data_IF_701573593830
#
_entry.id   IF_701573593830
#
_cell.length_a   1.000
_cell.length_b   1.000
_cell.length_c   1.000
_cell.angle_alpha   90.00
_cell.angle_beta   90.00
_cell.angle_gamma   90.00
#
_symmetry.space_group_name_H-M   'P 1'
#
loop_
_entity.id
_entity.type
_entity.pdbx_description
1 polymer ?
#
# COMPACT_ATOMS: atom_id res chain seq x y z
N UNK A 1 40.17 -9.39 28.96
CA UNK A 1 39.35 -8.81 27.68
C UNK A 1 38.39 -9.64 27.29
N UNK A 2 36.55 -9.21 27.54
CA UNK A 2 35.64 -10.19 27.40
C UNK A 2 35.25 -9.40 26.27
N UNK A 3 35.00 -9.44 25.27
CA UNK A 3 34.20 -9.22 23.72
C UNK A 3 32.92 -8.91 24.26
N UNK A 4 32.53 -7.73 24.12
CA UNK A 4 30.94 -7.58 24.03
C UNK A 4 30.33 -7.29 23.26
N UNK A 5 29.54 -8.95 23.04
CA UNK A 5 28.44 -9.38 22.12
C UNK A 5 28.08 -8.50 21.99
N UNK A 6 27.98 -7.36 21.06
CA UNK A 6 27.12 -7.25 19.97
C UNK A 6 25.75 -8.12 19.69
N UNK A 7 24.55 -8.32 20.66
CA UNK A 7 23.30 -8.75 20.19
C UNK A 7 22.46 -8.16 19.70
N UNK A 8 22.16 -8.44 18.18
CA UNK A 8 21.15 -8.17 17.67
C UNK A 8 19.83 -7.57 18.29
N UNK A 9 18.85 -6.29 18.56
CA UNK A 9 18.29 -5.91 19.48
C UNK A 9 16.90 -6.59 18.75
N UNK A 10 15.70 -6.52 19.70
CA UNK A 10 14.78 -7.06 19.07
C UNK A 10 13.85 -6.30 17.59
N UNK A 11 12.81 -6.82 17.18
CA UNK A 11 12.52 -6.29 15.81
C UNK A 11 11.79 -4.95 15.70
N UNK A 12 12.88 -3.91 15.79
CA UNK A 12 12.48 -2.14 16.21
C UNK A 12 11.18 -2.47 15.34
N UNK A 13 10.51 -1.83 16.37
CA UNK A 13 8.55 -1.70 16.37
C UNK A 13 8.48 -0.36 14.99
N UNK A 14 7.63 -1.36 14.14
CA UNK A 14 7.52 -0.58 12.76
C UNK A 14 6.81 0.70 12.87
N UNK A 15 7.59 1.51 12.37
CA UNK A 15 7.11 3.08 12.41
C UNK A 15 6.17 3.38 11.38
N UNK A 16 5.43 4.40 11.42
CA UNK A 16 4.33 4.82 10.54
C UNK A 16 5.01 4.44 8.68
N UNK A 17 5.90 5.37 8.51
CA UNK A 17 6.54 5.39 7.06
C UNK A 17 6.95 3.91 6.01
N UNK A 18 6.97 2.97 7.15
CA UNK A 18 7.85 1.57 7.13
C UNK A 18 5.96 0.82 6.63
N UNK A 19 5.09 1.30 7.66
CA UNK A 19 4.01 0.65 7.58
C UNK A 19 2.85 1.40 6.28
N UNK A 20 2.92 2.28 5.67
CA UNK A 20 2.54 2.76 5.00
C UNK A 20 3.61 2.14 3.49
N UNK A 21 4.70 2.27 3.63
CA UNK A 21 5.75 1.84 2.79
C UNK A 21 5.41 0.20 2.30
N UNK A 22 4.88 -0.58 2.99
CA UNK A 22 4.80 -1.75 3.28
C UNK A 22 3.17 -2.10 3.04
N UNK A 23 2.11 -1.10 3.52
CA UNK A 23 0.95 -1.70 2.80
C UNK A 23 0.64 -1.30 1.19
N UNK A 24 1.64 0.10 1.14
CA UNK A 24 1.44 0.24 -0.64
C UNK A 24 2.10 -1.03 -1.43
N UNK A 25 3.15 -1.67 -0.97
CA UNK A 25 3.59 -2.59 -1.35
C UNK A 25 2.74 -3.89 -1.96
N UNK A 26 2.16 -4.25 -0.57
CA UNK A 26 0.87 -5.04 -0.56
C UNK A 26 0.18 -4.63 -1.46
N UNK A 27 -0.57 -3.62 -1.76
CA UNK A 27 -1.04 -3.25 -2.37
C UNK A 27 -1.06 -2.87 -3.71
N UNK A 28 0.16 -2.49 -4.49
CA UNK A 28 0.97 -3.18 -5.99
C UNK A 28 0.77 -4.72 -6.10
N UNK A 29 1.16 -5.25 -5.23
CA UNK A 29 1.25 -7.01 -5.82
C UNK A 29 -0.16 -7.16 -5.95
N UNK A 30 -1.16 -6.61 -5.33
CA UNK A 30 -3.05 -6.93 -5.52
C UNK A 30 -3.22 -6.61 -6.87
N UNK A 31 -2.34 -5.89 -7.01
CA UNK A 31 -2.88 -5.49 -9.23
C UNK A 31 -3.03 -4.07 -9.10
N UNK A 32 -2.68 -3.24 -7.69
CA UNK A 32 -3.36 -1.65 -7.98
C UNK A 32 -2.11 -0.99 -7.95
N UNK A 33 -2.53 0.08 -9.33
CA UNK A 33 -1.94 1.14 -9.55
C UNK A 33 -2.00 2.06 -8.31
N UNK A 34 -1.10 2.49 -7.81
CA UNK A 34 -1.43 3.61 -6.38
C UNK A 34 -0.80 4.97 -6.96
N UNK A 35 -2.13 5.88 -6.97
CA UNK A 35 -1.95 7.38 -7.36
C UNK A 35 -1.88 8.29 -6.30
N UNK A 36 -0.91 9.01 -6.13
CA UNK A 36 -0.66 10.34 -4.74
C UNK A 36 -1.85 11.38 -5.69
N UNK A 37 -3.23 11.57 -5.02
CA UNK A 37 -3.77 12.38 -5.34
C UNK A 37 -4.25 13.91 -4.18
N UNK A 38 -3.92 14.97 -4.38
CA UNK A 38 -4.23 16.02 -3.01
C UNK A 38 -6.16 15.79 -3.02
N UNK A 39 -6.67 15.29 -2.15
CA UNK A 39 -8.00 15.03 -1.91
C UNK A 39 -8.66 15.63 -1.56
N UNK A 40 -8.04 16.84 -0.20
CA UNK A 40 -8.12 17.56 0.48
C UNK A 40 -8.64 16.96 1.61
N UNK A 41 -8.53 15.50 2.33
CA UNK A 41 -8.82 15.52 2.95
C UNK A 41 -10.18 14.38 3.24
N UNK A 42 -10.78 14.12 1.82
CA UNK A 42 -11.67 13.05 1.40
C UNK A 42 -11.84 11.59 1.69
N UNK A 43 -10.44 11.64 1.94
CA UNK A 43 -9.65 9.96 2.24
C UNK A 43 -9.18 9.22 1.15
N UNK A 44 -9.30 8.36 1.38
CA UNK A 44 -8.44 7.55 -0.01
C UNK A 44 -9.18 6.54 -0.80
N UNK A 45 -9.44 6.52 -1.75
CA UNK A 45 -10.44 5.20 -2.65
C UNK A 45 -9.48 4.76 -3.90
N UNK A 46 -10.84 4.02 -4.05
CA UNK A 46 -10.05 3.40 -5.41
C UNK A 46 -11.66 2.85 -6.70
N UNK A 47 -10.73 2.03 -7.57
CA UNK A 47 -12.39 2.15 -8.51
C UNK A 47 -11.04 1.48 -10.00
N UNK A 48 -11.85 0.71 -10.38
CA UNK A 48 -12.04 -0.40 -11.79
C UNK A 48 -11.78 0.29 -13.04
N UNK A 49 -10.94 0.82 -13.48
CA UNK A 49 -10.85 1.50 -14.99
C UNK A 49 -10.66 0.88 -16.36
N UNK A 50 -11.22 0.25 -16.58
CA UNK A 50 -11.19 -0.93 -18.13
C UNK A 50 -10.24 -1.75 -17.34
N UNK A 51 -11.04 -2.44 -16.41
CA UNK A 51 -10.47 -3.58 -15.48
C UNK A 51 -8.96 -3.76 -14.91
N UNK A 52 -8.22 -2.39 -15.02
CA UNK A 52 -7.31 -1.92 -13.91
C UNK A 52 -7.44 -1.29 -12.87
N UNK A 53 -7.08 -2.04 -11.74
CA UNK A 53 -7.48 -1.35 -10.37
C UNK A 53 -6.45 -0.34 -9.95
N UNK A 54 -7.39 1.43 -9.90
CA UNK A 54 -6.26 2.51 -9.19
C UNK A 54 -6.75 3.09 -7.81
N UNK A 55 -5.93 2.63 -7.26
CA UNK A 55 -6.17 3.01 -5.43
C UNK A 55 -5.30 4.83 -5.65
N UNK A 56 -6.37 5.60 -5.33
CA UNK A 56 -6.21 7.42 -4.85
C UNK A 56 -5.83 7.32 -3.41
N UNK A 57 -4.55 7.69 -3.59
CA UNK A 57 -3.83 7.79 -1.61
C UNK A 57 -4.08 9.30 -1.48
N UNK A 58 -4.95 9.10 -0.66
CA UNK A 58 -5.38 11.30 -0.66
C UNK A 58 -3.51 11.54 0.27
N UNK A 59 -2.61 12.55 -0.58
CA UNK A 59 -1.41 12.62 0.09
C UNK A 59 -1.60 13.81 1.03
N UNK A 60 -2.72 14.76 1.34
CA UNK A 60 -3.53 15.63 2.32
C UNK A 60 -3.38 14.75 3.29
N UNK A 61 -3.79 12.99 3.64
CA UNK A 61 -3.46 13.07 5.17
C UNK A 61 -2.38 12.25 5.84
N UNK A 62 -2.26 12.18 6.99
CA UNK A 62 -1.84 11.63 7.65
C UNK A 62 -1.24 10.19 7.50
N UNK A 63 0.12 9.87 7.18
CA UNK A 63 0.59 9.06 6.46
C UNK A 63 -0.13 7.82 7.58
N UNK A 64 0.04 7.64 8.56
CA UNK A 64 -0.84 6.83 9.26
C UNK A 64 -2.96 6.36 9.03
N UNK A 65 -3.31 7.52 8.48
CA UNK A 65 -4.68 7.21 7.44
C UNK A 65 -4.50 6.54 6.83
N UNK A 66 -3.21 7.16 5.90
CA UNK A 66 -3.15 6.58 4.47
C UNK A 66 -2.72 5.19 4.39
N UNK A 67 -1.75 4.66 5.85
CA UNK A 67 -1.78 3.29 5.75
C UNK A 67 -3.21 2.19 6.25
N UNK A 68 -4.04 3.25 6.99
CA UNK A 68 -5.31 2.17 7.47
C UNK A 68 -6.04 2.43 6.04
N UNK A 69 -6.20 3.13 5.69
CA UNK A 69 -7.36 3.50 3.67
C UNK A 69 -6.23 2.21 2.77
N UNK A 70 -5.40 2.08 2.64
CA UNK A 70 -4.90 1.13 1.89
C UNK A 70 -5.12 -0.47 2.26
N UNK A 71 -5.01 -0.46 3.99
CA UNK A 71 -5.40 -1.74 4.96
C UNK A 71 -6.78 -2.23 4.51
N UNK A 72 -8.27 -0.77 4.64
CA UNK A 72 -9.29 -0.99 4.76
C UNK A 72 -9.34 -1.62 2.98
N UNK A 73 -9.08 -0.51 1.74
CA UNK A 73 -9.56 -1.16 0.65
C UNK A 73 -8.62 -2.41 -0.30
N UNK A 74 -7.90 -2.98 0.77
CA UNK A 74 -7.12 -4.43 0.35
C UNK A 74 -8.14 -5.56 1.22
N UNK A 75 -8.93 -4.98 2.24
CA UNK A 75 -9.84 -6.49 2.78
C UNK A 75 -11.34 -5.82 2.21
N UNK A 76 -11.61 -4.98 1.90
CA UNK A 76 -12.94 -4.72 0.60
C UNK A 76 -12.53 -5.77 -0.29
N UNK A 77 -11.21 -5.40 -0.74
CA UNK A 77 -11.45 -5.86 -2.27
C UNK A 77 -10.80 -7.51 -2.87
N UNK A 78 -10.47 -8.21 -1.29
CA UNK A 78 -9.73 -9.42 -1.20
C UNK A 78 -10.45 -10.22 -1.78
N UNK A 79 -11.70 -10.46 -2.25
CA UNK A 79 -12.43 -11.11 -2.77
C UNK A 79 -12.27 -11.11 -4.19
N UNK A 80 -12.33 -9.43 -4.56
CA UNK A 80 -12.72 -9.65 -6.34
C UNK A 80 -11.16 -10.12 -7.10
N UNK A 81 -11.50 -11.10 -7.64
CA UNK A 81 -10.50 -11.34 -8.79
C UNK A 81 -9.76 -9.94 -9.32
N UNK A 82 -8.38 -10.16 -9.79
CA UNK A 82 -7.99 -8.87 -10.42
C UNK A 82 -7.83 -9.77 -11.67
N UNK A 83 -8.47 -9.09 -12.55
CA UNK A 83 -8.16 -8.81 -13.62
C UNK A 83 -6.79 -9.32 -14.45
N UNK A 84 -5.92 -10.04 -14.92
CA UNK A 84 -5.22 -10.69 -15.31
C UNK A 84 -4.58 -9.02 -15.54
N UNK A 85 -3.10 -9.05 -15.08
CA UNK A 85 -2.46 -7.69 -15.66
C UNK A 85 -2.22 -7.95 -17.47
N UNK A 86 -2.23 -6.83 -17.64
CA UNK A 86 -2.61 -6.59 -19.43
C UNK A 86 -0.89 -6.34 -19.36
N UNK A 87 0.16 -7.72 -19.38
CA UNK A 87 1.18 -7.77 -20.40
C UNK A 87 1.33 -9.34 -20.37
N UNK A 88 1.09 -8.36 -22.09
CA UNK A 88 1.40 -9.59 -23.16
C UNK A 88 0.37 -9.42 -24.54
N UNK A 89 -0.08 -8.29 -24.65
CA UNK A 89 -0.79 -7.60 -25.83
C UNK A 89 -0.25 -6.52 -26.54
N UNK A 90 0.71 -6.41 -26.40
CA UNK A 90 1.41 -5.16 -28.01
C UNK A 90 2.15 -6.38 -28.42
N UNK A 91 1.46 -6.73 -29.56
CA UNK A 91 1.49 -5.97 -30.98
C UNK A 91 3.19 -6.41 -31.90
#
# INVERSE_FOLDING_TARGET
MRTDSFTPSEPAAENVLQRLNRMAKIARNHGFEIRGEPLGGAGSTWCEIRGRRVLFLDVSQPAAEQAIAIAEILEETASIRPHAPMAARAA
#
